data_IF_075134151707
#
_entry.id   IF_075134151707
#
_cell.length_a   1.000
_cell.length_b   1.000
_cell.length_c   1.000
_cell.angle_alpha   90.00
_cell.angle_beta   90.00
_cell.angle_gamma   90.00
#
_symmetry.space_group_name_H-M   'P 1'
#
loop_
_entity.id
_entity.type
_entity.pdbx_description
1 polymer ?
#
# COMPACT_ATOMS: atom_id res chain seq x y z
N UNK A 1 -12.42 -12.14 19.77
CA UNK A 1 -11.46 -10.54 19.19
C UNK A 1 -11.17 -10.93 17.90
N UNK A 2 -11.53 -10.12 16.58
CA UNK A 2 -10.98 -9.98 15.48
C UNK A 2 -9.28 -9.99 15.36
N UNK A 3 -8.80 -10.38 13.96
CA UNK A 3 -7.95 -10.06 13.57
C UNK A 3 -7.35 -8.51 13.78
N UNK A 4 -8.43 -7.81 13.28
CA UNK A 4 -8.00 -6.44 13.10
C UNK A 4 -8.34 -5.23 14.26
N UNK A 5 -9.05 -6.15 15.46
CA UNK A 5 -9.08 -5.54 16.35
C UNK A 5 -8.05 -5.51 17.21
N UNK A 6 -7.10 -7.10 17.19
CA UNK A 6 -5.88 -7.63 18.07
C UNK A 6 -4.66 -6.66 17.40
N UNK A 7 -4.41 -6.12 16.04
CA UNK A 7 -3.51 -5.80 15.31
C UNK A 7 -3.70 -4.05 15.81
N UNK A 8 -4.86 -3.29 15.98
CA UNK A 8 -4.76 -2.29 16.21
C UNK A 8 -4.64 -1.54 17.60
N UNK A 9 -4.93 -2.75 18.77
CA UNK A 9 -4.10 -2.44 20.08
C UNK A 9 -2.88 -2.76 19.67
N UNK A 10 -2.62 -3.63 19.46
CA UNK A 10 -0.46 -3.72 19.45
C UNK A 10 -0.21 -2.01 18.55
N UNK A 11 -0.63 -1.67 17.18
CA UNK A 11 -0.23 -0.74 16.60
C UNK A 11 -0.24 0.38 17.85
N UNK A 12 -1.61 0.83 18.66
CA UNK A 12 -1.59 1.88 19.40
C UNK A 12 -0.35 2.13 20.43
N UNK A 13 -0.15 0.79 21.01
CA UNK A 13 0.95 0.28 22.05
C UNK A 13 2.01 0.72 21.63
N UNK A 14 2.28 0.44 20.09
CA UNK A 14 3.94 0.77 19.55
C UNK A 14 3.82 1.96 19.09
N UNK A 15 2.75 2.77 18.48
CA UNK A 15 3.08 4.06 18.22
C UNK A 15 2.99 5.16 19.68
N UNK A 16 2.28 4.83 20.91
CA UNK A 16 2.58 5.62 22.01
C UNK A 16 3.90 5.15 22.81
N UNK A 17 4.74 4.35 22.24
CA UNK A 17 5.84 4.27 22.78
C UNK A 17 7.37 5.13 22.59
N UNK A 18 7.88 5.75 23.67
CA UNK A 18 8.96 6.82 23.26
C UNK A 18 10.35 6.21 22.34
N UNK A 19 10.14 4.78 21.77
CA UNK A 19 11.51 4.70 21.18
C UNK A 19 10.50 4.31 19.60
N UNK A 20 9.60 4.72 19.21
CA UNK A 20 8.94 4.47 18.01
C UNK A 20 9.45 5.07 16.45
N UNK A 21 9.74 6.39 16.40
CA UNK A 21 10.84 7.06 16.29
C UNK A 21 12.07 7.05 16.29
N UNK A 22 12.58 6.31 16.42
CA UNK A 22 14.10 5.93 16.96
C UNK A 22 14.55 5.56 15.74
N UNK A 23 15.99 6.15 15.12
CA UNK A 23 16.59 5.90 14.18
C UNK A 23 16.02 6.33 12.93
N UNK A 24 15.45 6.88 13.06
CA UNK A 24 14.47 7.80 11.62
C UNK A 24 15.79 9.56 11.81
N UNK A 25 15.77 10.18 10.29
CA UNK A 25 16.20 11.19 10.36
C UNK A 25 15.44 12.41 11.21
N UNK A 26 15.45 13.60 11.72
CA UNK A 26 14.44 14.69 12.01
C UNK A 26 14.02 15.00 11.06
N UNK A 27 14.40 15.18 9.29
CA UNK A 27 13.44 14.94 7.86
C UNK A 27 14.34 14.23 7.21
N UNK A 28 13.08 14.03 6.00
CA UNK A 28 13.43 13.16 4.64
C UNK A 28 14.80 13.91 4.30
N UNK A 29 15.74 12.75 3.52
CA UNK A 29 16.67 12.84 3.30
C UNK A 29 16.60 13.53 1.66
N UNK A 30 15.55 13.43 1.02
CA UNK A 30 15.26 13.76 -0.20
C UNK A 30 13.59 13.99 -0.27
N UNK A 31 13.23 14.78 -1.16
CA UNK A 31 12.18 15.53 -1.15
C UNK A 31 11.19 14.30 -2.15
N UNK A 32 10.03 14.05 -1.28
CA UNK A 32 9.47 12.61 -2.13
C UNK A 32 9.03 12.48 -3.59
N UNK A 33 9.44 11.56 -4.50
CA UNK A 33 8.25 11.67 -5.82
C UNK A 33 6.67 11.36 -5.93
N UNK A 34 5.96 12.13 -6.44
CA UNK A 34 4.77 12.14 -6.36
C UNK A 34 4.16 10.90 -6.20
N UNK A 35 3.42 9.88 -5.64
CA UNK A 35 3.08 8.92 -6.12
C UNK A 35 1.78 8.50 -6.72
N UNK A 36 0.87 9.88 -7.06
CA UNK A 36 -0.10 9.98 -7.33
C UNK A 36 0.20 10.30 -8.84
N UNK A 37 1.10 11.11 -9.24
CA UNK A 37 1.36 11.64 -10.66
C UNK A 37 2.36 10.28 -11.55
N UNK A 38 3.07 9.59 -10.15
CA UNK A 38 3.97 8.11 -11.48
C UNK A 38 2.63 7.64 -11.44
N UNK A 39 1.26 7.10 -10.91
CA UNK A 39 0.61 6.41 -11.20
C UNK A 39 -0.43 6.77 -12.32
N UNK A 40 -0.43 7.92 -12.39
CA UNK A 40 -1.14 8.98 -13.27
C UNK A 40 -0.52 8.57 -15.16
N UNK A 41 0.75 8.68 -14.70
CA UNK A 41 1.80 8.82 -16.05
C UNK A 41 2.24 7.22 -16.20
N UNK A 42 1.69 6.39 -15.40
CA UNK A 42 2.18 4.98 -15.90
C UNK A 42 1.54 4.56 -17.16
N UNK A 43 2.77 3.34 -18.44
CA UNK A 43 2.40 3.63 -19.94
C UNK A 43 1.40 2.50 -19.71
N UNK A 44 -0.47 2.67 -20.70
CA UNK A 44 -1.18 2.21 -21.33
C UNK A 44 -2.25 2.48 -19.47
N UNK A 45 -1.88 3.57 -19.09
CA UNK A 45 -2.43 3.71 -18.01
C UNK A 45 -2.81 2.64 -17.22
N UNK A 46 -1.70 1.58 -17.01
CA UNK A 46 -1.07 0.68 -16.21
C UNK A 46 0.08 0.60 -15.31
N UNK A 47 -0.16 0.96 -13.52
CA UNK A 47 0.83 0.98 -12.46
C UNK A 47 0.75 -0.48 -11.60
N UNK A 48 2.10 -0.86 -11.76
CA UNK A 48 2.38 -2.15 -10.80
C UNK A 48 3.41 -1.29 -9.80
N UNK A 49 2.36 -1.16 -8.59
CA UNK A 49 3.56 -0.99 -7.24
C UNK A 49 3.77 -2.61 -6.57
N UNK A 50 4.49 -2.55 -5.99
CA UNK A 50 5.55 -3.74 -5.58
C UNK A 50 5.52 -3.74 -3.69
N UNK A 51 5.07 -4.65 -3.02
CA UNK A 51 4.88 -4.14 -2.01
C UNK A 51 6.03 -5.20 -0.92
N UNK A 52 6.94 -4.22 -0.24
CA UNK A 52 7.98 -5.14 0.36
C UNK A 52 7.53 -5.18 1.95
N UNK A 53 7.33 -6.48 2.23
CA UNK A 53 6.67 -6.93 3.41
C UNK A 53 7.45 -8.57 4.12
N UNK A 54 7.97 -8.03 4.97
CA UNK A 54 8.33 -9.55 5.97
C UNK A 54 7.93 -10.91 5.88
N UNK A 55 6.42 -10.53 6.76
CA UNK A 55 6.03 -11.57 7.25
C UNK A 55 4.63 -11.31 6.68
N UNK A 56 3.61 -12.35 6.49
CA UNK A 56 2.30 -12.47 6.21
C UNK A 56 1.30 -12.80 7.17
N UNK A 57 0.28 -12.06 7.60
CA UNK A 57 -0.04 -12.81 8.76
C UNK A 57 -0.30 -14.34 8.73
N UNK A 58 -0.25 -14.96 9.98
CA UNK A 58 -0.59 -16.01 10.20
C UNK A 58 0.83 -17.13 9.39
N UNK A 59 1.76 -16.77 8.43
CA UNK A 59 2.31 -17.11 7.52
C UNK A 59 3.80 -17.90 8.40
N UNK A 60 4.14 -19.06 8.44
CA UNK A 60 5.11 -19.85 8.82
C UNK A 60 6.22 -19.44 8.88
N UNK A 61 6.56 -19.06 7.47
CA UNK A 61 8.26 -18.76 7.09
C UNK A 61 7.82 -17.14 6.62
N UNK A 62 9.25 -16.20 6.75
CA UNK A 62 8.92 -14.48 6.02
C UNK A 62 8.63 -14.79 4.88
N UNK A 63 8.58 -13.71 4.26
CA UNK A 63 8.32 -13.75 2.56
C UNK A 63 9.08 -13.20 1.97
N UNK A 64 10.19 -12.55 2.71
CA UNK A 64 11.83 -12.29 2.04
C UNK A 64 12.69 -13.00 3.01
N UNK A 65 13.82 -14.13 2.91
CA UNK A 65 13.86 -14.69 4.06
C UNK A 65 15.65 -14.17 3.79
N UNK A 66 15.73 -14.09 2.67
CA UNK A 66 17.04 -13.67 2.25
C UNK A 66 17.24 -12.51 1.33
N UNK A 67 16.33 -11.68 1.13
CA UNK A 67 16.38 -10.41 0.72
C UNK A 67 16.77 -9.42 1.40
N UNK A 68 18.38 -8.42 0.74
CA UNK A 68 18.25 -6.84 1.32
C UNK A 68 16.78 -6.14 0.95
N UNK A 69 16.43 -4.94 1.38
CA UNK A 69 15.78 -4.04 0.97
C UNK A 69 16.48 -3.35 -0.45
N UNK A 70 17.58 -3.22 -0.32
CA UNK A 70 18.23 -2.75 -1.87
C UNK A 70 18.55 -3.75 -3.16
N UNK A 71 18.26 -5.16 -2.53
CA UNK A 71 17.64 -6.05 -3.77
C UNK A 71 16.79 -5.97 -4.03
N UNK A 72 15.84 -6.33 -3.30
CA UNK A 72 14.47 -5.74 -3.27
C UNK A 72 14.20 -4.46 -4.27
N UNK A 73 14.42 -3.66 -3.99
CA UNK A 73 14.64 -2.37 -5.15
C UNK A 73 15.29 -2.14 -5.89
N UNK A 74 15.87 -2.92 -6.41
CA UNK A 74 16.57 -3.18 -7.59
C UNK A 74 15.98 -3.84 -8.46
N UNK A 75 15.25 -5.05 -7.78
CA UNK A 75 14.56 -6.27 -8.80
C UNK A 75 13.51 -5.55 -9.26
N UNK A 76 12.55 -4.71 -8.25
CA UNK A 76 11.42 -4.35 -8.36
C UNK A 76 11.33 -3.13 -9.55
N UNK A 77 12.67 -2.24 -9.28
CA UNK A 77 13.26 -1.19 -10.70
C UNK A 77 13.10 -2.06 -12.24
N UNK A 78 14.10 -3.37 -11.89
CA UNK A 78 14.47 -4.01 -13.33
C UNK A 78 13.15 -4.75 -13.48
N UNK A 79 11.91 -4.81 -12.87
CA UNK A 79 10.65 -5.36 -13.58
C UNK A 79 9.85 -4.52 -14.21
N UNK A 80 9.80 -3.04 -13.74
CA UNK A 80 9.12 -1.88 -14.36
C UNK A 80 8.44 -1.58 -13.42
N UNK A 81 8.61 -1.79 -11.80
CA UNK A 81 7.47 -1.09 -10.98
C UNK A 81 7.50 0.53 -11.28
N UNK A 82 6.08 0.58 -11.10
CA UNK A 82 5.60 2.36 -10.89
C UNK A 82 6.47 2.92 -9.65
N UNK A 83 6.04 2.07 -8.49
CA UNK A 83 6.29 2.33 -7.11
C UNK A 83 6.34 1.40 -6.50
N UNK A 84 6.56 1.49 -5.12
CA UNK A 84 6.72 0.67 -4.11
C UNK A 84 6.11 0.99 -2.60
N UNK A 85 5.61 -0.28 -2.38
CA UNK A 85 5.29 -0.06 -0.62
C UNK A 85 5.93 -0.85 0.59
N UNK A 86 5.89 -0.12 1.01
CA UNK A 86 6.81 -0.99 2.27
C UNK A 86 5.67 -0.87 3.42
N UNK A 87 5.56 -2.23 4.41
CA UNK A 87 4.92 -2.31 4.92
C UNK A 87 5.43 -2.30 6.31
N UNK A 88 4.81 -1.38 6.96
CA UNK A 88 5.82 -0.44 8.33
C UNK A 88 5.19 -1.46 9.70
N UNK A 89 4.28 -2.11 9.34
CA UNK A 89 3.70 -2.76 10.57
C UNK A 89 4.52 -3.89 11.53
N UNK A 90 4.61 -3.60 12.13
CA UNK A 90 5.42 -4.59 12.79
C UNK A 90 4.57 -5.37 13.40
N UNK A 91 3.59 -5.17 14.79
CA UNK A 91 2.45 -6.50 14.82
C UNK A 91 2.26 -7.46 13.50
N UNK A 92 1.92 -8.71 13.39
CA UNK A 92 1.60 -9.28 12.99
C UNK A 92 2.11 -9.54 11.58
N UNK A 93 3.23 -8.52 11.11
CA UNK A 93 3.69 -8.33 10.03
C UNK A 93 5.40 -8.52 10.02
N UNK A 94 5.81 -8.19 10.59
CA UNK A 94 7.21 -8.15 11.12
C UNK A 94 7.93 -6.54 10.78
N UNK A 95 7.13 -5.54 10.09
CA UNK A 95 7.43 -4.71 9.79
C UNK A 95 8.38 -3.37 10.20
N UNK A 96 8.81 -2.35 9.92
CA UNK A 96 9.52 -1.50 10.47
C UNK A 96 9.65 -0.09 9.63
N UNK A 97 9.02 0.92 10.76
CA UNK A 97 9.40 2.26 10.57
C UNK A 97 11.16 2.65 9.83
N UNK A 98 11.65 1.86 9.91
CA UNK A 98 13.01 1.68 9.73
C UNK A 98 13.39 1.49 8.00
N UNK A 99 12.83 0.53 7.76
CA UNK A 99 12.72 -0.46 6.76
C UNK A 99 11.96 0.55 5.28
N UNK A 100 10.89 1.60 5.61
CA UNK A 100 10.66 2.23 5.03
C UNK A 100 11.71 3.58 4.81
N UNK A 101 12.37 3.79 5.67
CA UNK A 101 13.54 5.04 5.47
C UNK A 101 14.70 3.97 4.81
N UNK A 102 14.98 3.12 4.75
CA UNK A 102 16.07 2.26 3.95
C UNK A 102 15.37 1.86 2.74
N UNK A 103 13.86 1.70 2.32
CA UNK A 103 13.70 1.42 0.92
C UNK A 103 14.06 2.98 0.21
N UNK A 104 13.34 4.12 1.29
CA UNK A 104 13.84 5.23 0.09
C UNK A 104 14.49 5.49 -0.19
N UNK A 105 16.04 5.10 0.44
CA UNK A 105 17.23 5.44 0.25
C UNK A 105 17.70 4.07 -0.97
N UNK A 106 17.10 3.70 -0.99
CA UNK A 106 17.72 2.30 -1.85
C UNK A 106 17.09 2.38 -3.43
N UNK A 107 15.82 3.73 -3.46
CA UNK A 107 14.96 3.43 -4.72
C UNK A 107 15.02 5.33 -5.21
N UNK A 108 15.15 5.39 -6.31
CA UNK A 108 13.69 6.80 -6.71
C UNK A 108 12.99 6.73 -7.00
N UNK A 109 12.01 5.38 -6.94
CA UNK A 109 10.71 5.50 -7.15
C UNK A 109 9.76 5.87 -5.67
N UNK A 110 8.71 6.08 -6.00
CA UNK A 110 7.86 6.82 -4.96
C UNK A 110 7.52 5.74 -4.26
N UNK A 111 7.61 5.87 -2.57
CA UNK A 111 7.01 4.79 -1.60
C UNK A 111 6.02 5.12 -0.71
N UNK A 112 5.11 3.97 -0.96
CA UNK A 112 3.73 4.19 -0.01
C UNK A 112 4.31 3.67 1.53
N UNK A 113 3.99 4.20 2.61
CA UNK A 113 4.18 4.09 3.74
C UNK A 113 3.15 3.50 4.02
N UNK A 114 2.65 2.13 3.79
CA UNK A 114 1.60 0.99 4.12
C UNK A 114 1.51 0.44 6.10
N UNK A 115 0.70 1.03 6.71
CA UNK A 115 0.37 0.79 7.62
C UNK A 115 -1.11 1.37 8.36
N UNK A 116 -1.29 0.48 9.17
CA UNK A 116 -2.78 0.69 10.24
C UNK A 116 -2.61 2.38 10.98
N UNK A 117 -2.50 3.39 10.07
CA UNK A 117 -2.60 4.63 10.54
C UNK A 117 -3.72 4.94 10.99
N UNK A 118 -3.40 5.34 12.29
CA UNK A 118 -4.66 5.57 13.58
C UNK A 118 -4.01 6.92 13.82
N UNK A 119 -2.84 7.03 14.00
CA UNK A 119 -2.19 8.45 15.06
C UNK A 119 -1.12 9.21 14.26
N UNK A 120 -1.31 10.72 14.08
CA UNK A 120 -0.46 11.55 13.24
C UNK A 120 1.19 10.91 13.77
N UNK A 121 1.64 10.70 14.59
CA UNK A 121 3.06 9.85 15.20
C UNK A 121 3.63 9.28 13.95
N UNK A 122 2.47 8.47 13.27
CA UNK A 122 2.51 7.31 12.11
C UNK A 122 3.11 8.03 10.77
N UNK A 123 2.10 9.54 10.90
CA UNK A 123 2.21 10.42 9.63
C UNK A 123 3.93 11.04 9.54
N UNK A 124 3.85 11.10 11.01
CA UNK A 124 5.51 11.76 11.33
C UNK A 124 7.03 10.88 10.94
N UNK A 125 6.17 10.09 11.31
CA UNK A 125 6.91 8.97 11.15
C UNK A 125 7.13 8.35 9.48
N UNK A 126 6.42 8.71 8.60
CA UNK A 126 6.75 7.94 6.94
C UNK A 126 7.20 9.40 6.56
N UNK A 127 6.52 10.20 7.13
CA UNK A 127 7.15 12.05 6.26
C UNK A 127 8.82 12.10 6.69
N UNK A 128 9.10 11.54 7.57
CA UNK A 128 11.02 11.72 7.93
C UNK A 128 11.32 10.38 7.93
N UNK A 129 10.83 9.43 7.37
CA UNK A 129 11.16 8.44 6.42
C UNK A 129 11.48 8.64 4.82
N UNK A 130 10.84 9.53 4.62
CA UNK A 130 10.94 10.29 3.05
C UNK A 130 9.64 9.05 2.50
N UNK A 131 9.34 8.80 2.89
CA UNK A 131 7.59 8.01 1.85
C UNK A 131 7.22 9.47 1.22
N UNK A 132 6.65 8.88 -0.15
CA UNK A 132 5.82 9.63 -0.93
C UNK A 132 4.68 9.78 -0.36
N UNK A 133 3.39 8.99 0.59
CA UNK A 133 2.17 8.57 0.88
C UNK A 133 1.73 8.22 2.19
N UNK A 134 0.72 8.25 2.29
CA UNK A 134 0.62 7.07 3.58
C UNK A 134 -0.79 6.27 3.06
N UNK A 135 -1.42 5.17 3.60
CA UNK A 135 -2.06 4.65 3.70
C UNK A 135 -3.20 4.64 4.89
N UNK A 136 -4.57 5.42 4.22
CA UNK A 136 -5.69 5.40 5.23
C UNK A 136 -6.79 4.10 4.90
N UNK A 137 -6.84 3.33 5.75
CA UNK A 137 -8.15 2.63 5.67
C UNK A 137 -9.56 2.87 6.26
N UNK A 138 -10.73 2.94 5.62
CA UNK A 138 -11.86 3.51 5.68
C UNK A 138 -12.55 2.40 5.78
N UNK A 139 -12.56 1.30 6.22
CA UNK A 139 -12.46 0.58 7.40
C UNK A 139 -12.74 1.07 8.94
N UNK A 140 -11.82 1.62 9.16
CA UNK A 140 -11.16 2.26 10.72
C UNK A 140 -12.27 3.25 11.08
N UNK A 141 -13.27 3.72 9.61
CA UNK A 141 -13.63 4.84 10.80
C UNK A 141 -15.13 4.30 10.05
N UNK A 142 -15.40 3.83 9.90
CA UNK A 142 -17.03 2.81 9.39
C UNK A 142 -16.86 2.08 10.80
N UNK A 143 -16.21 1.76 11.33
CA UNK A 143 -16.29 0.38 12.62
C UNK A 143 -15.97 1.45 13.66
N UNK A 144 -15.43 2.42 13.77
CA UNK A 144 -15.55 3.52 15.07
C UNK A 144 -14.11 3.33 15.41
N UNK A 145 -13.39 2.73 14.91
CA UNK A 145 -11.69 2.43 15.69
C UNK A 145 -10.67 3.31 15.59
N UNK A 146 -11.17 4.45 15.48
CA UNK A 146 -10.11 5.63 15.01
C UNK A 146 -10.61 6.70 16.69
N UNK A 147 -9.69 7.42 17.28
CA UNK A 147 -9.78 8.94 18.08
C UNK A 147 -10.30 10.03 17.20
N UNK A 148 -9.59 10.02 16.09
CA UNK A 148 -9.90 10.68 15.15
C UNK A 148 -10.35 10.38 14.07
N UNK A 149 -11.35 11.48 13.19
CA UNK A 149 -11.52 11.16 11.86
C UNK A 149 -10.50 10.99 10.85
N UNK A 150 -10.63 10.05 9.90
CA UNK A 150 -9.92 9.65 8.57
C UNK A 150 -9.05 11.34 8.01
N UNK A 151 -10.54 12.13 7.95
CA UNK A 151 -10.52 13.39 7.48
C UNK A 151 -8.92 14.23 7.82
N UNK A 152 -8.86 14.32 9.35
CA UNK A 152 -8.12 14.91 10.29
C UNK A 152 -6.35 14.49 9.94
N UNK A 153 -6.34 13.28 9.91
CA UNK A 153 -5.13 12.09 9.44
C UNK A 153 -5.06 12.51 8.23
N UNK A 154 -5.64 12.77 6.98
CA UNK A 154 -5.21 13.09 5.75
C UNK A 154 -4.70 14.39 5.50
N UNK A 155 -5.49 15.41 6.21
CA UNK A 155 -4.75 16.96 6.74
C UNK A 155 -3.55 16.60 7.16
N UNK A 156 -3.61 16.20 8.29
CA UNK A 156 -1.97 15.86 8.66
C UNK A 156 -1.02 15.21 7.77
N UNK A 157 -1.46 14.54 7.00
CA UNK A 157 -0.75 13.82 6.21
C UNK A 157 -0.45 14.40 4.87
N UNK A 158 -1.15 15.46 4.43
CA UNK A 158 -0.50 16.96 3.28
C UNK A 158 0.33 18.24 3.79
N UNK A 159 -0.67 18.52 5.24
CA UNK A 159 0.65 19.16 6.01
C UNK A 159 2.10 19.11 6.37
N UNK A 160 2.31 17.54 6.53
CA UNK A 160 3.52 17.15 5.98
C UNK A 160 3.84 16.82 5.00
N UNK A 161 3.79 17.38 3.71
CA UNK A 161 4.06 16.85 2.23
C UNK A 161 3.82 15.38 1.67
N UNK A 162 3.24 14.77 2.31
CA UNK A 162 2.52 13.16 1.65
C UNK A 162 1.26 13.58 1.11
N UNK A 163 1.20 12.52 0.25
CA UNK A 163 -0.16 12.31 0.06
C UNK A 163 -0.90 10.78 0.69
N UNK A 164 -2.16 10.42 -0.35
CA UNK A 164 -2.80 10.27 1.01
C UNK A 164 -3.82 8.55 -0.12
N UNK A 165 -3.60 7.90 0.19
CA UNK A 165 -3.73 6.83 -0.70
C UNK A 165 -5.06 6.08 0.32
N UNK A 166 -6.28 6.38 -0.13
CA UNK A 166 -7.64 5.33 1.05
C UNK A 166 -8.01 4.40 0.30
N UNK A 167 -7.86 3.25 1.44
CA UNK A 167 -8.41 2.04 0.71
C UNK A 167 -9.31 1.27 1.55
N UNK A 168 -10.59 1.10 0.10
CA UNK A 168 -11.46 0.05 0.97
C UNK A 168 -11.78 -1.27 0.56
N UNK A 169 -12.69 -1.79 1.34
CA UNK A 169 -13.03 -3.79 0.77
C UNK A 169 -14.21 -3.34 0.23
N UNK A 170 -15.31 -3.04 1.43
CA UNK A 170 -16.68 -3.07 0.63
C UNK A 170 -17.32 -1.53 -0.04
N UNK A 171 -18.60 -1.92 -0.39
CA UNK A 171 -18.91 -0.72 -0.83
C UNK A 171 -19.77 0.16 0.22
N UNK A 172 -20.18 -0.16 1.40
CA UNK A 172 -20.41 0.41 2.48
C UNK A 172 -19.52 1.43 3.14
N UNK A 173 -18.22 1.12 2.77
CA UNK A 173 -16.97 2.13 3.24
C UNK A 173 -16.66 3.19 2.26
N UNK A 174 -17.42 2.61 1.05
CA UNK A 174 -17.15 4.03 -0.03
C UNK A 174 -17.78 5.68 0.63
N UNK A 175 -18.78 5.37 1.19
CA UNK A 175 -19.31 6.95 2.37
C UNK A 175 -17.91 7.68 2.94
N UNK A 176 -17.00 7.24 2.98
CA UNK A 176 -16.02 7.87 3.46
C UNK A 176 -15.04 8.90 2.53
N UNK A 177 -15.08 8.59 1.55
CA UNK A 177 -14.49 9.18 0.43
C UNK A 177 -14.82 10.80 -0.02
N UNK A 178 -16.19 10.80 0.69
CA UNK A 178 -16.79 12.11 -0.18
C UNK A 178 -16.34 13.26 1.00
N UNK A 179 -15.83 12.68 2.31
CA UNK A 179 -15.28 13.21 3.13
C UNK A 179 -14.02 13.43 3.59
N UNK A 180 -12.99 12.51 3.15
CA UNK A 180 -11.46 12.48 2.99
C UNK A 180 -10.79 13.03 1.71
N UNK A 181 -9.86 13.76 2.08
CA UNK A 181 -9.24 14.42 0.57
C UNK A 181 -8.05 13.29 0.24
N UNK A 182 -8.56 12.43 -0.33
CA UNK A 182 -7.08 11.69 -0.77
C UNK A 182 -6.74 11.58 -2.15
N UNK A 183 -5.80 11.58 -2.53
CA UNK A 183 -4.94 11.78 -4.01
C UNK A 183 -5.34 10.44 -4.45
N UNK A 184 -5.39 8.89 -4.10
CA UNK A 184 -5.51 7.93 -4.63
C UNK A 184 -6.57 6.97 -4.15
N UNK A 185 -7.26 5.89 -4.76
CA UNK A 185 -8.25 4.84 -4.01
C UNK A 185 -7.69 3.62 -4.55
N UNK A 186 -7.29 2.81 -3.38
CA UNK A 186 -7.17 1.29 -3.37
C UNK A 186 -8.37 0.57 -2.83
N UNK A 187 -8.94 -0.71 -3.58
CA UNK A 187 -9.62 -1.53 -3.09
C UNK A 187 -9.10 -2.83 -2.95
N UNK A 188 -8.58 -3.57 -1.97
CA UNK A 188 -8.61 -4.74 -1.26
C UNK A 188 -8.97 -5.94 -1.48
N UNK A 189 -8.87 -6.97 -2.27
CA UNK A 189 -9.26 -8.09 -2.38
C UNK A 189 -9.27 -8.76 -0.59
N UNK A 190 -8.33 -8.90 -0.17
CA UNK A 190 -8.32 -9.65 1.04
C UNK A 190 -9.01 -8.57 2.24
N UNK A 191 -10.15 -9.37 2.40
CA UNK A 191 -10.51 -8.75 4.05
C UNK A 191 -10.05 -9.05 5.23
N UNK A 192 -9.93 -7.59 6.29
CA UNK A 192 -9.08 -7.51 6.84
C UNK A 192 -9.37 -8.33 8.37
N UNK A 193 -10.84 -9.02 8.34
CA UNK A 193 -10.59 -9.81 9.88
C UNK A 193 -10.75 -11.15 9.62
N UNK A 194 -11.36 -11.53 8.45
CA UNK A 194 -10.90 -12.87 8.07
C UNK A 194 -10.01 -13.30 7.28
N UNK A 195 -9.31 -12.25 6.53
CA UNK A 195 -8.06 -12.51 5.68
C UNK A 195 -8.40 -13.34 4.54
N UNK A 196 -9.97 -13.43 3.99
CA UNK A 196 -9.89 -14.09 3.07
C UNK A 196 -10.49 -13.11 1.70
N UNK A 197 -10.48 -14.04 0.93
CA UNK A 197 -10.81 -13.22 -0.52
C UNK A 197 -12.39 -13.51 -1.15
N UNK A 198 -13.01 -11.94 -0.99
CA UNK A 198 -14.37 -11.93 -1.50
C UNK A 198 -14.68 -11.60 -3.02
N UNK A 199 -14.12 -11.43 -3.71
CA UNK A 199 -14.33 -10.93 -5.80
C UNK A 199 -15.20 -10.58 -5.71
N UNK A 200 -16.38 -10.62 -5.58
CA UNK A 200 -17.65 -10.64 -5.77
C UNK A 200 -18.01 -8.93 -4.84
N UNK A 201 -17.47 -8.87 -3.66
CA UNK A 201 -18.09 -7.81 -2.75
C UNK A 201 -16.82 -7.05 -3.53
N UNK A 202 -15.37 -6.91 -3.73
CA UNK A 202 -14.50 -6.32 -4.17
C UNK A 202 -14.96 -5.45 -5.83
N UNK A 203 -15.67 -6.87 -6.43
CA UNK A 203 -16.01 -6.00 -8.30
C UNK A 203 -17.22 -5.50 -8.04
N UNK A 204 -17.93 -5.16 -7.21
CA UNK A 204 -18.93 -4.03 -6.73
C UNK A 204 -18.50 -2.93 -6.43
N UNK A 205 -17.28 -2.97 -5.20
CA UNK A 205 -16.61 -1.82 -4.55
C UNK A 205 -15.89 -0.93 -6.00
N UNK A 206 -15.41 -1.61 -6.55
CA UNK A 206 -14.65 -1.21 -7.76
C UNK A 206 -15.53 -0.64 -8.77
N UNK A 207 -16.69 -1.02 -9.04
CA UNK A 207 -17.58 -0.12 -9.81
C UNK A 207 -18.53 0.93 -9.62
N UNK A 208 -18.55 0.85 -7.75
CA UNK A 208 -19.26 2.18 -7.71
C UNK A 208 -18.19 3.00 -6.71
N UNK A 209 -16.98 2.42 -6.92
CA UNK A 209 -15.62 3.73 -6.13
C UNK A 209 -15.98 4.66 -6.72
N UNK A 210 -14.98 6.08 -6.13
CA UNK A 210 -15.52 7.31 -6.82
C UNK A 210 -13.75 7.69 -8.27
N UNK A 211 -14.67 7.92 -8.97
CA UNK A 211 -13.60 8.12 -10.76
C UNK A 211 -12.92 9.87 -10.48
N UNK A 212 -11.79 9.28 -11.12
CA UNK A 212 -11.32 11.13 -11.34
C UNK A 212 -10.01 10.88 -10.65
N UNK A 213 -9.49 9.94 -9.82
CA UNK A 213 -8.19 9.97 -9.01
C UNK A 213 -8.09 8.51 -9.28
N UNK A 214 -6.47 8.07 -9.38
CA UNK A 214 -6.26 6.75 -9.95
C UNK A 214 -6.42 5.76 -8.77
N UNK A 215 -7.48 4.44 -8.65
CA UNK A 215 -7.91 3.59 -8.42
C UNK A 215 -7.11 1.95 -8.55
N UNK A 216 -6.42 1.36 -7.52
CA UNK A 216 -5.60 0.53 -7.53
C UNK A 216 -6.51 -0.71 -6.50
N UNK A 217 -5.68 -1.92 -7.48
CA UNK A 217 -6.42 -2.92 -6.98
C UNK A 217 -5.43 -3.43 -5.81
N UNK A 218 -5.60 -4.13 -4.77
CA UNK A 218 -4.53 -4.41 -3.69
C UNK A 218 -4.95 -5.61 -3.23
N UNK A 219 -3.88 -6.83 -2.98
CA UNK A 219 -3.56 -7.86 -2.78
C UNK A 219 -4.03 -8.51 -4.09
N UNK A 220 -3.87 -10.32 -3.65
CA UNK A 220 -4.51 -11.10 -4.91
C UNK A 220 -3.81 -11.64 -6.11
N UNK A 221 -2.61 -10.85 -6.26
CA UNK A 221 -1.77 -10.76 -7.56
C UNK A 221 -0.66 -12.37 -7.51
N UNK A 222 -0.69 -13.28 -7.13
CA UNK A 222 0.23 -14.52 -7.92
C UNK A 222 0.90 -14.23 -8.96
N UNK A 223 0.28 -14.23 -10.25
CA UNK A 223 0.41 -14.24 -11.46
C UNK A 223 -0.21 -13.58 -12.39
N UNK A 224 0.13 -13.42 -13.47
CA UNK A 224 -0.26 -12.51 -14.66
C UNK A 224 -1.47 -12.41 -14.95
N UNK A 225 -2.21 -13.73 -14.99
CA UNK A 225 -3.53 -13.58 -15.06
C UNK A 225 -4.62 -12.95 -14.10
N UNK A 226 -4.19 -13.36 -12.97
CA UNK A 226 -4.64 -12.40 -11.35
C UNK A 226 -4.75 -10.73 -11.92
N UNK A 227 -3.25 -9.96 -12.32
CA UNK A 227 -3.46 -8.78 -12.99
C UNK A 227 -4.45 -8.44 -13.97
N UNK A 228 -4.65 -9.91 -14.93
CA UNK A 228 -5.99 -9.31 -16.33
C UNK A 228 -7.08 -9.30 -15.61
N UNK A 229 -7.31 -9.91 -14.25
CA UNK A 229 -8.27 -9.83 -13.96
C UNK A 229 -8.85 -8.75 -12.84
N UNK A 230 -7.74 -7.76 -12.43
CA UNK A 230 -8.09 -6.75 -11.74
C UNK A 230 -8.29 -5.57 -13.15
N UNK A 231 -6.91 -5.61 -13.79
CA UNK A 231 -7.78 -4.58 -15.14
C UNK A 231 -8.85 -4.94 -16.01
N UNK A 232 -9.61 -5.94 -16.15
CA UNK A 232 -11.02 -5.99 -16.57
C UNK A 232 -11.42 -5.78 -15.54
N UNK A 233 -11.83 -5.47 -14.80
CA UNK A 233 -12.50 -4.85 -13.36
C UNK A 233 -12.58 -3.14 -13.60
N UNK A 234 -11.23 -2.10 -13.94
CA UNK A 234 -10.86 -1.06 -14.39
C UNK A 234 -10.67 -0.64 -13.40
N UNK A 235 -9.67 -1.04 -12.80
CA UNK A 235 -8.43 -0.56 -12.01
C UNK A 235 -7.20 0.66 -12.89
N UNK A 236 -6.69 1.33 -12.14
CA UNK A 236 -5.54 2.09 -13.46
C UNK A 236 -4.52 1.35 -12.60
N UNK A 237 -4.30 0.44 -12.05
CA UNK A 237 -3.32 -0.42 -11.42
C UNK A 237 -2.93 -1.32 -10.54
N UNK A 238 -2.10 -1.87 -9.83
CA UNK A 238 -1.80 -2.93 -8.70
C UNK A 238 -1.15 -2.80 -8.02
N UNK A 239 -1.20 -3.62 -6.95
CA UNK A 239 -0.28 -3.45 -5.74
C UNK A 239 -0.06 -5.48 -5.53
N UNK A 240 1.28 -5.13 -5.31
CA UNK A 240 1.72 -7.12 -5.90
C UNK A 240 2.61 -7.07 -4.54
N UNK A 241 2.30 -8.11 -3.68
CA UNK A 241 3.19 -8.55 -2.80
C UNK A 241 3.92 -10.24 -2.82
N UNK A 242 3.12 -10.55 -2.35
CA UNK A 242 3.05 -12.37 -2.47
C UNK A 242 3.84 -12.84 -3.59
N UNK A 243 3.28 -12.28 -4.91
CA UNK A 243 3.38 -13.23 -5.99
C UNK A 243 5.29 -12.97 -6.56
N UNK A 244 5.40 -11.42 -6.35
CA UNK A 244 6.57 -10.89 -6.62
C UNK A 244 7.80 -11.48 -5.65
N UNK A 245 7.25 -11.68 -4.12
CA UNK A 245 8.07 -12.13 -3.18
C UNK A 245 8.36 -13.31 -3.07
N UNK A 246 7.64 -14.67 -4.05
CA UNK A 246 7.63 -16.21 -4.24
C UNK A 246 8.18 -16.47 -5.34
N UNK A 247 8.58 -15.37 -6.66
CA UNK A 247 8.93 -16.20 -7.49
C UNK A 247 10.40 -16.40 -7.48
N UNK A 248 10.43 -17.55 -8.74
CA UNK A 248 11.88 -17.57 -9.05
C UNK A 248 12.61 -16.67 -9.43
N UNK A 249 12.14 -15.76 -10.10
CA UNK A 249 12.90 -14.60 -11.10
C UNK A 249 11.96 -13.63 -10.59
N UNK A 250 11.86 -12.82 -9.96
CA UNK A 250 10.94 -11.57 -9.55
C UNK A 250 10.89 -11.22 -10.23
N UNK A 251 12.19 -10.41 -11.25
CA UNK A 251 12.58 -9.37 -12.22
C UNK A 251 11.29 -9.56 -13.12
N UNK A 252 11.27 -10.67 -13.72
CA UNK A 252 10.93 -11.13 -14.90
C UNK A 252 9.11 -11.87 -14.63
N UNK A 253 8.83 -12.17 -13.45
CA UNK A 253 7.57 -12.21 -13.02
C UNK A 253 7.08 -10.51 -13.68
N UNK A 254 7.68 -9.45 -12.68
CA UNK A 254 6.92 -8.40 -12.77
C UNK A 254 6.71 -8.13 -13.77
N UNK A 255 7.59 -7.93 -15.10
CA UNK A 255 7.16 -7.62 -16.27
C UNK A 255 6.72 -8.50 -16.63
N UNK A 256 5.90 -9.66 -16.69
CA UNK A 256 4.77 -10.29 -17.60
C UNK A 256 3.59 -9.33 -16.76
N UNK A 257 3.75 -8.90 -15.54
CA UNK A 257 2.36 -8.21 -15.00
C UNK A 257 2.01 -6.60 -15.20
N UNK A 258 3.86 -6.16 -15.67
CA UNK A 258 3.61 -4.43 -16.21
C UNK A 258 2.87 -5.02 -17.48
N UNK A 259 3.23 -6.20 -18.54
CA UNK A 259 2.95 -6.04 -19.91
C UNK A 259 1.33 -6.26 -20.06
N UNK A 260 1.25 -6.89 -18.94
CA UNK A 260 -0.85 -6.74 -19.04
C UNK A 260 -1.52 -4.94 -18.77
N UNK A 261 -0.80 -4.22 -19.46
CA UNK A 261 -1.04 -2.95 -19.75
C UNK A 261 -0.91 -2.67 -21.09
N UNK A 262 -0.38 -3.54 -22.01
CA UNK A 262 0.20 -3.40 -23.14
C UNK A 262 -1.46 -4.49 -24.43
N UNK A 263 -1.73 -5.27 -23.47
CA UNK A 263 -3.09 -6.30 -23.84
C UNK A 263 -4.10 -5.74 -24.54
N UNK A 264 -4.33 -4.33 -24.70
CA UNK A 264 -5.72 -3.87 -24.45
C UNK A 264 -5.96 -2.66 -25.82
N UNK A 265 -4.56 -2.43 -26.19
CA UNK A 265 -4.56 -2.36 -27.63
C UNK A 265 -5.00 -2.51 -28.74
N UNK A 266 -5.61 -4.14 -28.68
CA UNK A 266 -6.21 -4.40 -30.07
C UNK A 266 -6.97 -5.14 -30.37
N UNK A 267 -8.47 -4.50 -29.74
CA UNK A 267 -9.43 -4.10 -29.76
C UNK A 267 -10.20 -3.27 -30.51
#
# INVERSE_FOLDING_TARGET
>A
MTFLASILDAVRAEVRSPTYLRGLPERAVFPPASLRERLARAPYRWAVMVEYKRRSPGARAPNLPERTVDEFARLASRGGAAALSCLATRPGFDGSVLDVHALVRSTRLPVLFKDFVIDERQIEAASRAGASAVLLIARLETEERLDRPLAELADAAHRSGLEVLLEFHAPEELKVAGRVDADMYGVNLRDLDGLGFEPEVVARTVREAPRGRPLLGLSGVERASDARAWRARGVDGILVGSGFARAEDPAAFLREVVRVGEDTESV
#
